data_IF_058854028388
#
_entry.id   IF_058854028388
#
_cell.length_a   1.000
_cell.length_b   1.000
_cell.length_c   1.000
_cell.angle_alpha   90.00
_cell.angle_beta   90.00
_cell.angle_gamma   90.00
#
_symmetry.space_group_name_H-M   'P 1'
#
loop_
_entity.id
_entity.type
_entity.pdbx_description
1 polymer ?
#
# COMPACT_ATOMS: atom_id res chain seq x y z
N UNK A 1 27.16 -12.14 -10.58
CA UNK A 1 27.15 -11.66 -10.25
C UNK A 1 27.46 -10.58 -9.88
N UNK A 2 28.07 -10.02 -10.21
CA UNK A 2 28.49 -9.06 -9.38
C UNK A 2 27.98 -7.60 -9.98
N UNK A 3 27.35 -7.63 -11.14
CA UNK A 3 26.64 -6.80 -11.40
C UNK A 3 25.29 -6.88 -11.24
N UNK A 4 24.58 -7.62 -10.69
CA UNK A 4 23.63 -7.29 -9.93
C UNK A 4 23.54 -6.68 -8.45
N UNK A 5 24.59 -7.04 -7.85
CA UNK A 5 24.86 -6.44 -6.66
C UNK A 5 25.19 -4.34 -7.38
N UNK A 6 25.50 -4.33 -8.25
CA UNK A 6 25.87 -2.90 -8.46
C UNK A 6 24.36 -2.33 -8.92
N UNK A 7 23.55 -3.33 -9.79
CA UNK A 7 22.37 -2.79 -10.15
C UNK A 7 21.59 -2.59 -8.92
N UNK A 8 21.60 -3.09 -8.34
CA UNK A 8 20.44 -3.14 -6.89
C UNK A 8 20.94 -1.61 -6.44
N UNK A 9 22.04 -1.70 -6.13
CA UNK A 9 22.59 -0.39 -5.67
C UNK A 9 21.93 0.56 -6.51
N UNK A 10 22.04 0.94 -7.72
CA UNK A 10 21.79 1.31 -8.13
C UNK A 10 20.34 1.97 -8.42
N UNK A 11 19.33 0.84 -8.27
CA UNK A 11 18.07 1.22 -8.51
C UNK A 11 17.28 1.70 -7.33
N UNK A 12 17.98 1.33 -6.07
CA UNK A 12 17.70 1.98 -4.53
C UNK A 12 17.63 3.76 -4.41
N UNK A 13 18.82 4.17 -5.64
CA UNK A 13 18.66 5.40 -5.31
C UNK A 13 17.86 5.91 -6.40
N UNK A 14 17.37 5.54 -7.47
CA UNK A 14 16.00 5.86 -8.81
C UNK A 14 15.20 5.79 -8.17
N UNK A 15 14.71 7.06 -9.03
CA UNK A 15 12.96 7.28 -8.76
C UNK A 15 12.11 5.59 -9.68
N UNK A 16 12.07 4.83 -9.24
CA UNK A 16 11.10 3.78 -10.23
C UNK A 16 9.95 4.39 -10.74
N UNK A 17 9.69 4.02 -11.97
CA UNK A 17 8.89 4.95 -12.55
C UNK A 17 7.15 4.55 -12.17
N UNK A 18 6.69 5.53 -12.45
CA UNK A 18 5.22 5.38 -11.90
C UNK A 18 4.19 4.16 -12.27
N UNK A 19 4.40 3.73 -13.72
CA UNK A 19 4.10 2.66 -13.89
C UNK A 19 4.20 1.08 -13.35
N UNK A 20 5.36 1.11 -12.70
CA UNK A 20 5.68 -0.25 -12.31
C UNK A 20 5.15 -0.01 -10.58
N UNK A 21 4.94 1.35 -10.11
CA UNK A 21 4.29 0.92 -9.12
C UNK A 21 2.83 1.01 -9.20
N UNK A 22 2.07 1.53 -10.28
CA UNK A 22 1.01 1.31 -10.77
C UNK A 22 0.86 -0.42 -10.35
N UNK A 23 1.18 -1.41 -11.35
CA UNK A 23 1.84 -2.46 -11.27
C UNK A 23 1.50 -3.19 -10.37
N UNK A 24 2.37 -2.78 -9.38
CA UNK A 24 2.53 -3.85 -8.25
C UNK A 24 1.33 -3.46 -7.21
N UNK A 25 0.89 -2.14 -7.18
CA UNK A 25 -0.43 -2.19 -6.45
C UNK A 25 -1.37 -2.37 -6.91
N UNK A 26 -1.50 -2.55 -7.94
CA UNK A 26 -2.99 -3.68 -8.51
C UNK A 26 -2.44 -4.74 -8.59
N UNK A 27 -1.34 -5.16 -8.52
CA UNK A 27 -1.03 -6.69 -8.16
C UNK A 27 -0.98 -7.22 -6.45
N UNK A 28 -1.24 -6.21 -5.41
CA UNK A 28 -1.04 -6.03 -4.19
C UNK A 28 -2.55 -6.38 -3.94
N UNK A 29 -3.55 -5.01 -4.21
CA UNK A 29 -4.61 -5.48 -4.09
C UNK A 29 -5.40 -6.71 -5.00
N UNK A 30 -5.39 -6.98 -6.11
CA UNK A 30 -5.86 -8.29 -6.36
C UNK A 30 -5.49 -9.80 -4.96
N UNK A 31 -4.21 -9.48 -4.79
CA UNK A 31 -3.81 -10.53 -4.10
C UNK A 31 -4.44 -10.46 -2.69
N UNK A 32 -4.76 -9.19 -2.38
CA UNK A 32 -5.86 -9.16 -1.18
C UNK A 32 -7.24 -9.08 -1.00
N UNK A 33 -7.83 -8.78 -2.26
CA UNK A 33 -9.02 -9.69 -2.33
C UNK A 33 -9.11 -11.35 -2.63
N UNK A 34 -8.04 -11.64 -3.38
CA UNK A 34 -8.04 -13.43 -3.32
C UNK A 34 -8.31 -13.74 -1.87
N UNK A 35 -7.65 -13.23 -1.05
CA UNK A 35 -7.67 -14.29 0.39
C UNK A 35 -8.70 -13.35 1.10
N UNK A 36 -9.12 -12.26 0.58
CA UNK A 36 -10.40 -12.05 1.46
C UNK A 36 -11.50 -13.20 0.60
N UNK A 37 -11.29 -13.23 -0.52
CA UNK A 37 -12.56 -14.25 -1.04
C UNK A 37 -11.93 -15.94 -0.25
N UNK A 38 -10.83 -16.11 -0.22
CA UNK A 38 -10.65 -17.85 0.01
C UNK A 38 -10.62 -17.78 1.27
N UNK A 39 -9.87 -16.77 2.21
CA UNK A 39 -9.94 -17.21 3.41
C UNK A 39 -10.63 -16.37 4.47
N UNK A 40 -11.41 -15.90 3.58
CA UNK A 40 -12.39 -14.88 4.75
C UNK A 40 -11.43 -13.88 5.61
N UNK A 41 -10.42 -13.59 5.02
CA UNK A 41 -9.36 -12.49 5.64
C UNK A 41 -9.81 -11.47 5.72
N UNK A 42 -9.33 -10.20 6.96
CA UNK A 42 -9.32 -8.87 6.87
C UNK A 42 -10.59 -8.60 7.35
N UNK A 43 -11.30 -9.32 7.49
CA UNK A 43 -13.00 -8.98 8.20
C UNK A 43 -12.82 -8.17 9.48
N UNK A 44 -11.75 -8.87 10.06
CA UNK A 44 -12.24 -8.05 11.75
C UNK A 44 -11.03 -7.44 11.97
N UNK A 45 -10.49 -6.54 10.65
CA UNK A 45 -9.39 -5.72 11.08
C UNK A 45 -10.24 -4.56 11.64
N UNK A 46 -9.29 -3.66 12.09
CA UNK A 46 -9.61 -2.84 12.57
C UNK A 46 -8.60 -1.30 11.38
N UNK A 47 -8.87 -0.54 11.41
CA UNK A 47 -7.86 0.77 10.47
C UNK A 47 -6.27 0.43 10.83
N UNK A 48 -6.13 0.32 12.24
CA UNK A 48 -4.80 -0.10 12.50
C UNK A 48 -4.34 -1.21 12.03
N UNK A 49 -5.27 -2.32 12.12
CA UNK A 49 -4.55 -3.65 11.82
C UNK A 49 -4.32 -3.76 10.08
N UNK A 50 -5.35 -2.72 9.76
CA UNK A 50 -5.43 -3.08 8.10
C UNK A 50 -4.15 -2.88 7.64
N UNK A 51 -3.43 -1.64 8.08
CA UNK A 51 -2.15 -0.63 7.68
C UNK A 51 -1.16 -1.98 7.89
N UNK A 52 -1.27 -2.50 8.65
CA UNK A 52 -0.16 -3.56 8.88
C UNK A 52 -0.22 -4.56 7.47
N UNK A 53 -1.75 -5.02 7.74
CA UNK A 53 -1.86 -6.25 6.85
C UNK A 53 -1.48 -5.87 5.14
N UNK A 54 -1.73 -4.54 4.89
CA UNK A 54 -1.63 -3.73 3.74
C UNK A 54 0.35 -4.10 3.16
N UNK A 55 0.84 -3.27 4.72
CA UNK A 55 2.65 -3.70 4.42
C UNK A 55 2.56 -5.25 4.24
N UNK A 56 1.94 -6.17 4.52
CA UNK A 56 2.78 -7.22 4.97
C UNK A 56 2.05 -7.96 3.47
N UNK A 57 0.90 -7.84 2.58
CA UNK A 57 1.08 -7.79 1.64
C UNK A 57 1.94 -7.41 0.35
N UNK A 58 1.87 -6.00 0.46
CA UNK A 58 3.04 -5.05 -0.11
C UNK A 58 4.22 -6.28 -0.16
N UNK A 59 4.95 -6.54 0.50
CA UNK A 59 6.23 -7.35 0.89
C UNK A 59 6.26 -8.30 0.17
N UNK A 60 5.07 -8.92 0.45
CA UNK A 60 4.61 -10.53 -0.54
C UNK A 60 4.62 -10.32 -1.73
N UNK A 61 4.06 -9.48 -2.10
CA UNK A 61 3.95 -8.63 -3.81
C UNK A 61 5.40 -8.37 -4.42
N UNK A 62 6.00 -7.21 -3.62
CA UNK A 62 7.01 -6.86 -4.21
C UNK A 62 7.80 -7.59 -4.82
N UNK A 63 8.33 -9.16 -4.64
CA UNK A 63 9.29 -9.58 -5.62
C UNK A 63 8.68 -9.90 -6.96
N UNK A 64 10.10 -9.80 -8.00
CA UNK A 64 10.05 -9.36 -8.93
C UNK A 64 9.94 -8.35 -9.77
N UNK A 65 9.58 -6.96 -8.57
CA UNK A 65 9.27 -5.43 -8.63
C UNK A 65 11.02 -5.21 -8.47
N UNK A 66 10.93 -3.83 -9.09
CA UNK A 66 12.28 -3.20 -8.26
C UNK A 66 12.20 -2.52 -6.49
N UNK A 67 11.15 -2.84 -6.22
CA UNK A 67 11.05 -2.98 -5.04
C UNK A 67 11.41 -4.02 -3.86
N UNK A 68 12.40 -3.37 -2.62
CA UNK A 68 12.26 -4.47 -1.38
C UNK A 68 11.56 -4.50 -0.51
N UNK A 69 11.26 -5.85 0.13
CA UNK A 69 10.89 -5.39 1.09
C UNK A 69 11.39 -4.38 2.36
N UNK A 70 12.58 -3.96 2.52
CA UNK A 70 13.63 -2.85 3.11
C UNK A 70 12.76 -1.48 2.79
N UNK A 71 11.78 -1.66 1.31
CA UNK A 71 11.69 -0.27 0.69
C UNK A 71 10.30 0.14 1.33
N UNK A 72 9.89 -0.85 2.04
CA UNK A 72 7.99 -0.69 2.53
C UNK A 72 8.46 -0.50 3.88
N UNK A 73 7.44 0.48 4.90
CA UNK A 73 7.94 1.13 5.79
C UNK A 73 5.90 1.87 5.79
N UNK A 74 5.98 1.08 7.37
CA UNK A 74 4.68 1.89 7.81
C UNK A 74 4.97 3.21 8.69
N UNK A 75 4.63 3.87 8.31
CA UNK A 75 4.99 5.19 9.02
C UNK A 75 3.57 5.56 10.26
N UNK A 76 4.83 5.71 11.59
CA UNK A 76 3.65 5.90 12.73
C UNK A 76 3.42 7.27 13.57
N UNK A 77 1.90 7.60 13.79
CA UNK A 77 2.17 8.58 14.32
C UNK A 77 0.93 9.52 13.55
N UNK A 78 0.71 10.45 13.21
CA UNK A 78 0.19 10.88 12.23
C UNK A 78 0.25 11.65 10.76
N UNK A 79 1.33 10.96 10.59
CA UNK A 79 1.75 11.29 9.40
C UNK A 79 1.08 10.48 8.27
N UNK A 80 1.15 11.55 6.77
CA UNK A 80 0.57 11.03 5.78
C UNK A 80 1.33 10.87 4.58
N UNK A 81 1.62 9.65 3.89
CA UNK A 81 0.74 8.84 3.85
C UNK A 81 1.13 7.70 4.98
N UNK A 82 0.08 6.59 5.27
CA UNK A 82 0.33 5.29 6.03
C UNK A 82 1.68 4.88 5.90
N UNK A 83 1.83 4.82 4.77
CA UNK A 83 2.76 3.79 4.30
C UNK A 83 3.72 4.43 2.97
N UNK A 84 5.32 4.31 3.42
CA UNK A 84 5.79 5.07 2.05
C UNK A 84 6.42 3.89 1.22
N UNK A 85 6.62 4.19 -0.05
CA UNK A 85 7.61 2.65 -0.95
C UNK A 85 8.57 3.15 -1.81
N UNK A 86 9.39 2.90 -1.44
CA UNK A 86 10.66 3.30 -1.95
C UNK A 86 10.82 5.35 -2.52
N UNK A 87 10.46 5.70 -1.08
CA UNK A 87 10.57 7.15 -0.99
C UNK A 87 9.70 8.03 -1.41
N UNK A 88 9.25 7.58 -2.85
CA UNK A 88 8.49 8.62 -3.66
C UNK A 88 6.99 8.15 -4.46
N UNK A 89 7.29 7.05 -3.50
CA UNK A 89 5.62 6.42 -3.07
C UNK A 89 5.00 6.29 -1.97
N UNK A 90 4.03 6.50 -1.31
CA UNK A 90 3.17 6.17 -0.59
C UNK A 90 1.77 5.99 -1.07
N UNK A 91 1.62 4.80 0.37
CA UNK A 91 -0.07 4.37 0.27
C UNK A 91 -0.50 5.03 1.53
N UNK A 92 -1.90 5.36 1.11
CA UNK A 92 -2.81 5.70 2.27
C UNK A 92 -4.04 4.39 2.55
N UNK A 93 -4.24 4.33 3.66
CA UNK A 93 -4.91 2.98 3.57
C UNK A 93 -6.41 3.36 4.74
N UNK A 94 -7.62 3.93 4.32
CA UNK A 94 -8.69 3.70 4.54
C UNK A 94 -9.74 2.53 4.74
N UNK A 95 -10.64 2.92 5.35
CA UNK A 95 -11.47 1.21 5.45
C UNK A 95 -12.63 1.76 6.04
N UNK A 96 -13.87 1.21 5.45
CA UNK A 96 -15.17 1.73 6.35
C UNK A 96 -15.71 -0.04 6.90
N UNK A 97 -16.28 -0.51 7.99
CA UNK A 97 -17.02 -1.71 8.29
C UNK A 97 -18.12 -1.62 7.82
N UNK A 98 -18.79 -0.79 6.76
CA UNK A 98 -20.37 -0.79 6.38
C UNK A 98 -20.01 -1.70 5.16
N UNK A 99 -20.74 -1.74 3.93
CA UNK A 99 -20.67 -2.84 2.97
C UNK A 99 -21.06 -1.30 1.81
N UNK A 100 -20.23 -0.62 2.12
CA UNK A 100 -20.69 0.61 1.30
C UNK A 100 -19.23 1.49 0.81
N UNK A 101 -18.87 2.03 -0.05
CA UNK A 101 -17.95 2.25 -0.49
C UNK A 101 -17.46 3.60 -0.22
N UNK A 102 -17.92 4.14 1.36
CA UNK A 102 -17.86 4.87 1.67
C UNK A 102 -17.51 5.44 3.13
N UNK A 103 -16.47 6.11 3.54
CA UNK A 103 -16.09 6.74 4.63
C UNK A 103 -16.19 7.83 5.37
N UNK A 104 -16.16 8.39 6.26
CA UNK A 104 -16.37 8.82 7.62
C UNK A 104 -15.21 9.85 7.12
N UNK A 105 -14.77 9.97 6.07
CA UNK A 105 -13.60 10.83 6.19
C UNK A 105 -13.17 11.59 6.86
N UNK A 106 -11.87 11.80 7.55
CA UNK A 106 -11.47 13.28 7.51
C UNK A 106 -10.76 13.51 6.39
N UNK A 107 -10.83 15.12 6.12
CA UNK A 107 -9.77 15.45 5.14
C UNK A 107 -8.07 14.74 5.48
N UNK A 108 -7.83 14.63 4.52
CA UNK A 108 -5.89 14.34 5.01
C UNK A 108 -5.39 15.60 4.96
N UNK A 109 -4.46 15.95 5.89
CA UNK A 109 -3.73 17.06 6.21
C UNK A 109 -2.34 17.10 5.56
N UNK A 110 -2.32 17.57 4.21
CA UNK A 110 -1.04 17.61 3.20
C UNK A 110 0.12 18.14 4.34
N UNK A 111 -0.18 18.84 5.06
CA UNK A 111 1.04 19.54 5.70
C UNK A 111 2.02 18.35 6.70
N UNK A 112 1.45 16.92 6.85
CA UNK A 112 2.09 16.48 7.91
C UNK A 112 2.52 15.13 6.87
N UNK A 113 2.53 15.70 5.31
CA UNK A 113 3.26 14.60 3.95
C UNK A 113 4.89 14.46 4.46
N UNK A 114 4.95 12.66 4.30
CA UNK A 114 5.82 12.40 4.70
C UNK A 114 7.26 13.14 3.20
N UNK A 115 8.49 13.66 3.39
CA UNK A 115 9.22 14.30 2.52
C UNK A 115 9.40 13.06 1.28
N UNK A 116 9.35 14.31 0.41
CA UNK A 116 10.11 13.26 -1.13
C UNK A 116 9.04 12.40 -1.19
N UNK A 117 7.75 12.11 -1.01
CA UNK A 117 6.76 11.21 -1.31
C UNK A 117 5.95 12.08 -2.57
N UNK A 118 5.57 11.59 -3.67
CA UNK A 118 5.42 12.35 -5.06
C UNK A 118 4.58 11.97 -5.16
N UNK A 119 3.93 10.54 -5.64
CA UNK A 119 2.28 10.16 -5.56
C UNK A 119 1.87 9.19 -4.78
N UNK A 120 0.96 9.41 -4.50
CA UNK A 120 0.26 8.43 -3.17
C UNK A 120 -1.13 7.84 -4.08
N UNK A 121 -1.10 6.38 -3.69
CA UNK A 121 -2.48 5.17 -3.66
C UNK A 121 -3.31 5.56 -2.40
N UNK A 122 -4.54 5.48 -2.51
CA UNK A 122 -5.54 4.69 -2.07
C UNK A 122 -5.74 3.69 -1.64
N UNK A 123 -5.65 3.05 -1.07
CA UNK A 123 -6.25 1.82 -0.79
C UNK A 123 -7.25 1.68 0.18
N UNK A 124 -8.50 1.31 -0.52
CA UNK A 124 -9.53 1.19 0.41
C UNK A 124 -10.27 -0.41 0.45
N UNK A 125 -10.42 -0.40 2.20
CA UNK A 125 -10.86 -1.77 2.31
C UNK A 125 -12.77 -1.89 2.69
N UNK A 126 -13.27 -1.93 2.40
CA UNK A 126 -14.83 -2.01 2.40
C UNK A 126 -14.79 -3.72 3.31
N UNK A 127 -14.47 -3.55 4.78
CA UNK A 127 -14.44 -4.64 5.45
C UNK A 127 -16.10 -5.05 5.89
N UNK A 128 -17.26 -4.20 5.68
CA UNK A 128 -18.14 -4.82 6.12
C UNK A 128 -19.04 -6.36 4.82
N UNK A 129 -18.29 -5.99 3.71
CA UNK A 129 -19.04 -6.89 2.43
C UNK A 129 -18.60 -8.06 2.94
N UNK A 130 -19.32 -8.65 1.75
CA UNK A 130 -19.45 -10.16 2.12
C UNK A 130 -18.93 -10.86 0.64
N UNK A 131 -17.87 -11.02 0.09
CA UNK A 131 -16.63 -11.08 0.98
C UNK A 131 -16.25 -9.20 1.20
N UNK A 132 -15.40 -9.24 1.88
CA UNK A 132 -14.41 -8.14 2.18
C UNK A 132 -13.63 -7.66 0.35
N UNK A 133 -13.64 -6.59 0.24
CA UNK A 133 -13.72 -6.11 -0.87
C UNK A 133 -12.38 -4.37 -0.57
N UNK A 134 -11.14 -4.97 -1.70
CA UNK A 134 -10.21 -3.61 -1.68
C UNK A 134 -9.99 -3.29 -3.22
N UNK A 135 -10.37 -1.61 -2.75
CA UNK A 135 -10.24 -0.71 -4.58
C UNK A 135 -8.79 0.26 -3.89
N UNK A 136 -8.10 0.17 -5.00
CA UNK A 136 -6.68 0.83 -5.16
C UNK A 136 -6.42 1.90 -6.40
N UNK A 137 -6.41 2.91 -6.40
CA UNK A 137 -6.46 4.18 -7.26
C UNK A 137 -5.22 5.18 -6.80
N UNK A 138 -4.89 5.87 -7.73
CA UNK A 138 -4.04 6.83 -7.24
C UNK A 138 -4.99 8.18 -7.01
N UNK A 139 -4.29 8.95 -5.17
CA UNK A 139 -5.02 9.86 -4.66
C UNK A 139 -5.30 10.95 -5.20
#
# INVERSE_FOLDING_TARGET
MEDNNIIAIYNRDKKVALEVFDSFMAKTNAFMNKLAIEEGRYKECDGKKLEGEVVDAMKRNCIGTPFRESDIDLISGQHFPDIVAGRHYGVEVKSTKSNKWVSTGSSIIESTREVGVEHIYMLFGKLGGSPVEFRCKPY
#
